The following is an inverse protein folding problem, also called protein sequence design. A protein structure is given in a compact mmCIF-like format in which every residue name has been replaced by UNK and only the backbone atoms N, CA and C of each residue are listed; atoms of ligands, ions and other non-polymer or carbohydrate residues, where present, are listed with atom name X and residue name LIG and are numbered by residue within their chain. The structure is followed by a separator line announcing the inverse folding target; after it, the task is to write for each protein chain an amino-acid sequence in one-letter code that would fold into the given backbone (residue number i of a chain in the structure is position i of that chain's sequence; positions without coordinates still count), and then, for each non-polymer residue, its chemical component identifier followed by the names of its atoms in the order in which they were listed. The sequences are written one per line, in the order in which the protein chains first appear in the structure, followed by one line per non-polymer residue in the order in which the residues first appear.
data_IF_548000663050
#
_entry.id   IF_548000663050
#
_cell.length_a   1.000
_cell.length_b   1.000
_cell.length_c   1.000
_cell.angle_alpha   90.00
_cell.angle_beta   90.00
_cell.angle_gamma   90.00
#
_symmetry.space_group_name_H-M   'P 1'
#
loop_
_entity.id
_entity.type
_entity.pdbx_description
1 polymer ?
#
# COMPACT_ATOMS: atom_id res chain seq x y z
N UNK A 1 -21.22 12.59 -34.05
CA UNK A 1 -20.02 13.64 -33.62
C UNK A 1 -19.75 12.26 -32.57
N UNK A 2 -18.51 11.75 -33.34
CA UNK A 2 -17.53 10.75 -32.71
C UNK A 2 -16.71 11.55 -31.91
N UNK A 3 -17.12 11.25 -30.57
CA UNK A 3 -16.10 11.72 -29.00
C UNK A 3 -15.36 10.47 -29.18
N UNK A 4 -14.34 10.68 -29.29
CA UNK A 4 -13.21 9.97 -29.31
C UNK A 4 -13.08 10.14 -27.79
N UNK A 5 -13.27 9.22 -26.55
CA UNK A 5 -13.28 8.71 -25.48
C UNK A 5 -11.09 8.54 -25.19
N UNK A 6 -10.82 9.86 -25.18
CA UNK A 6 -9.28 9.42 -24.50
C UNK A 6 -8.90 8.44 -23.58
N UNK A 7 -8.89 7.64 -23.98
CA UNK A 7 -8.40 6.17 -22.67
C UNK A 7 -7.20 7.33 -22.81
N UNK A 8 -6.83 8.22 -20.94
CA UNK A 8 -5.97 8.64 -20.23
C UNK A 8 -4.80 6.83 -20.55
N UNK A 9 -3.74 7.03 -21.27
CA UNK A 9 -2.71 6.04 -21.63
C UNK A 9 -2.14 5.93 -20.49
N UNK A 10 -2.04 4.46 -19.93
CA UNK A 10 -0.93 3.52 -18.89
C UNK A 10 0.33 4.37 -18.97
N UNK A 11 1.01 5.18 -20.40
CA UNK A 11 1.97 5.82 -20.24
C UNK A 11 2.41 7.05 -19.07
N UNK A 12 1.17 7.64 -18.52
CA UNK A 12 1.46 8.71 -17.64
C UNK A 12 2.35 7.76 -16.00
N UNK A 13 1.58 6.92 -16.02
CA UNK A 13 1.73 6.30 -14.30
C UNK A 13 3.66 5.48 -14.68
N UNK A 14 4.06 4.61 -15.82
CA UNK A 14 5.35 4.52 -16.36
C UNK A 14 6.29 5.97 -16.17
N UNK A 15 6.01 7.05 -16.57
CA UNK A 15 7.08 8.00 -16.99
C UNK A 15 6.92 8.93 -16.27
N UNK A 16 6.16 9.43 -14.88
CA UNK A 16 6.16 9.90 -14.05
C UNK A 16 6.59 9.22 -12.64
N UNK A 17 6.27 7.79 -12.39
CA UNK A 17 6.56 6.43 -11.43
C UNK A 17 8.51 6.45 -11.74
N UNK A 18 9.03 6.35 -12.87
CA UNK A 18 10.61 5.67 -13.37
C UNK A 18 11.09 7.01 -12.79
N UNK A 19 10.74 8.37 -13.13
CA UNK A 19 11.33 9.59 -12.89
C UNK A 19 11.62 9.45 -11.59
N UNK A 20 10.23 9.20 -10.84
CA UNK A 20 10.52 9.71 -9.07
C UNK A 20 11.29 8.13 -8.73
N UNK A 21 11.55 7.82 -9.25
CA UNK A 21 12.04 6.23 -8.96
C UNK A 21 14.11 6.17 -8.67
N UNK A 22 14.22 6.90 -9.65
CA UNK A 22 15.62 7.63 -10.48
C UNK A 22 16.29 7.98 -9.91
N UNK A 23 15.83 9.34 -8.57
CA UNK A 23 15.80 9.97 -8.05
C UNK A 23 16.23 10.19 -6.40
N UNK A 24 16.02 8.81 -6.20
CA UNK A 24 15.91 8.84 -4.63
C UNK A 24 16.45 7.20 -4.31
N UNK A 25 17.66 6.77 -3.96
CA UNK A 25 18.29 5.39 -4.05
C UNK A 25 18.49 5.59 -1.86
N UNK A 26 17.53 4.69 -1.77
CA UNK A 26 17.67 4.61 -0.51
C UNK A 26 19.11 4.90 0.36
N UNK A 27 19.22 5.58 1.59
CA UNK A 27 20.14 6.09 2.45
C UNK A 27 20.88 4.73 2.85
N UNK A 28 22.06 5.39 3.45
CA UNK A 28 22.85 3.49 3.79
C UNK A 28 21.97 2.79 4.73
N UNK A 29 21.63 1.49 4.39
CA UNK A 29 20.70 0.40 5.44
C UNK A 29 19.43 0.07 4.67
N UNK A 30 19.35 0.25 3.45
CA UNK A 30 18.09 -0.15 3.14
C UNK A 30 19.36 -1.30 2.47
N UNK A 31 18.05 -2.33 2.51
CA UNK A 31 18.04 -4.09 2.10
C UNK A 31 18.22 -4.03 0.84
N UNK A 32 18.38 -2.92 0.00
CA UNK A 32 17.82 -3.77 -1.45
C UNK A 32 16.84 -3.58 -2.47
N UNK A 33 16.10 -3.91 -3.22
CA UNK A 33 14.87 -4.15 -4.22
C UNK A 33 14.03 -5.66 -3.13
N UNK A 34 13.18 -4.73 -2.89
CA UNK A 34 12.19 -6.72 -2.11
C UNK A 34 11.18 -6.25 -3.12
N UNK A 35 10.38 -5.53 -3.89
CA UNK A 35 8.84 -5.98 -4.38
C UNK A 35 9.35 -5.04 -5.89
N UNK A 36 9.26 -6.35 -6.96
CA UNK A 36 9.48 -5.84 -8.20
C UNK A 36 8.36 -6.03 -9.30
N UNK A 37 7.95 -5.00 -9.74
CA UNK A 37 6.55 -5.11 -10.62
C UNK A 37 7.48 -4.76 -12.80
N UNK A 38 7.47 -5.84 -12.84
CA UNK A 38 7.73 -6.30 -14.39
C UNK A 38 7.16 -6.46 -15.56
N UNK A 39 6.64 -5.64 -16.34
CA UNK A 39 5.46 -5.35 -17.50
C UNK A 39 4.08 -5.78 -17.21
N UNK A 40 3.76 -5.31 -15.76
CA UNK A 40 2.22 -5.54 -15.43
C UNK A 40 1.32 -4.84 -16.42
N UNK A 41 0.49 -6.09 -16.75
CA UNK A 41 -0.58 -5.54 -17.43
C UNK A 41 -2.13 -6.04 -16.76
N UNK A 42 -3.03 -5.41 -16.95
CA UNK A 42 -4.21 -5.59 -16.05
C UNK A 42 -5.50 -4.98 -16.84
N UNK A 43 -6.87 -6.02 -16.97
CA UNK A 43 -7.95 -5.87 -17.29
C UNK A 43 -9.09 -6.13 -16.56
N UNK A 44 -10.01 -5.31 -16.70
CA UNK A 44 -11.61 -5.51 -15.88
C UNK A 44 -12.48 -5.70 -17.65
N UNK A 45 -12.64 -7.16 -17.42
CA UNK A 45 -13.22 -8.07 -18.72
C UNK A 45 -12.42 -8.00 -20.14
N UNK A 46 -13.12 -7.14 -21.04
CA UNK A 46 -12.50 -6.83 -22.31
C UNK A 46 -11.09 -5.03 -22.02
N UNK A 47 -11.61 -4.43 -21.06
CA UNK A 47 -11.11 -3.12 -20.90
C UNK A 47 -9.64 -3.65 -19.93
N UNK A 48 -8.84 -2.88 -20.90
CA UNK A 48 -6.81 -2.68 -20.45
C UNK A 48 -7.16 -1.74 -19.79
N UNK A 49 -6.80 -1.75 -18.40
CA UNK A 49 -6.71 -0.37 -17.38
C UNK A 49 -4.84 -0.16 -17.07
N UNK A 50 -4.15 -0.95 -17.11
CA UNK A 50 -2.77 -1.05 -17.04
C UNK A 50 -2.07 -1.63 -18.32
N UNK A 51 -0.64 -1.14 -18.89
CA UNK A 51 0.13 -1.92 -20.00
C UNK A 51 1.51 -1.18 -19.67
N UNK A 52 2.15 -2.19 -19.65
CA UNK A 52 3.52 -2.63 -19.21
C UNK A 52 4.07 -1.56 -18.55
N UNK A 53 3.59 -2.01 -17.07
CA UNK A 53 4.01 -1.00 -15.85
C UNK A 53 4.89 -1.98 -15.21
N UNK A 54 6.64 -0.91 -15.05
CA UNK A 54 7.01 -1.53 -14.41
C UNK A 54 7.81 -0.66 -13.51
N UNK A 55 7.97 -1.03 -12.20
CA UNK A 55 8.41 -0.34 -10.92
C UNK A 55 9.18 -1.31 -10.16
N UNK A 56 10.53 -0.89 -9.44
CA UNK A 56 10.45 -1.49 -8.31
C UNK A 56 10.62 -0.70 -6.62
N UNK A 57 10.82 -1.56 -5.66
CA UNK A 57 10.36 -0.78 -4.34
C UNK A 57 11.37 -1.35 -3.49
N UNK A 58 12.12 -0.81 -2.70
CA UNK A 58 12.71 -0.74 -2.11
C UNK A 58 12.34 -1.60 -0.44
N UNK A 59 12.88 -2.60 0.01
CA UNK A 59 12.42 -3.32 1.74
C UNK A 59 12.97 -2.06 2.41
N UNK A 60 12.03 -2.04 3.20
CA UNK A 60 11.96 -1.36 4.83
C UNK A 60 11.35 -0.08 4.02
N UNK A 61 10.80 0.15 3.14
CA UNK A 61 10.15 1.33 2.94
C UNK A 61 8.48 1.61 2.59
N UNK A 62 8.30 2.29 2.73
CA UNK A 62 6.38 3.24 3.03
C UNK A 62 6.83 3.74 1.16
N UNK A 63 5.57 3.51 0.67
CA UNK A 63 5.70 3.84 -1.08
C UNK A 63 4.05 4.57 -1.25
N UNK A 64 4.14 5.85 -1.66
CA UNK A 64 2.78 6.20 -1.76
C UNK A 64 2.85 6.55 -3.50
N UNK A 65 1.67 5.75 -3.67
CA UNK A 65 1.56 6.30 -5.22
C UNK A 65 0.35 7.23 -5.02
N UNK A 66 0.85 8.50 -5.22
CA UNK A 66 -0.33 9.56 -5.63
C UNK A 66 -0.73 9.88 -6.92
N UNK A 67 -2.15 10.04 -7.38
CA UNK A 67 -2.61 10.37 -8.41
C UNK A 67 -4.25 10.68 -8.32
N UNK A 68 -4.87 11.01 -9.28
CA UNK A 68 -6.15 11.31 -9.46
C UNK A 68 -6.83 9.91 -9.64
N UNK A 69 -8.12 9.44 -8.95
CA UNK A 69 -8.72 8.60 -8.98
C UNK A 69 -9.12 7.80 -10.99
N UNK A 70 -9.26 7.27 -11.27
CA UNK A 70 -9.24 6.37 -12.63
C UNK A 70 -7.74 6.30 -13.11
N UNK A 71 -7.01 6.78 -12.84
CA UNK A 71 -5.50 6.56 -13.65
C UNK A 71 -5.07 4.84 -13.50
N UNK A 72 -5.56 4.57 -12.85
CA UNK A 72 -5.62 2.94 -12.62
C UNK A 72 -4.25 2.73 -11.72
N UNK A 73 -4.32 3.50 -11.02
CA UNK A 73 -3.05 3.72 -9.34
C UNK A 73 -3.43 2.42 -8.63
N UNK A 74 -4.86 2.23 -8.50
CA UNK A 74 -5.59 1.69 -7.19
C UNK A 74 -5.42 -0.09 -7.92
N UNK A 75 -5.65 -0.04 -9.52
CA UNK A 75 -5.02 -1.49 -9.69
C UNK A 75 -3.97 -1.66 -9.83
N UNK A 76 -2.93 -0.81 -10.12
CA UNK A 76 -2.04 -1.56 -9.80
C UNK A 76 -1.40 -1.92 -8.33
N UNK A 77 -1.84 -1.53 -7.64
CA UNK A 77 -1.37 -1.90 -5.99
C UNK A 77 -1.98 -2.93 -5.81
N UNK A 78 -3.11 -3.38 -6.03
CA UNK A 78 -3.55 -4.53 -5.96
C UNK A 78 -3.23 -5.96 -6.89
N UNK A 79 -2.87 -5.22 -8.15
CA UNK A 79 -1.46 -6.53 -8.83
C UNK A 79 -0.67 -7.01 -7.89
N UNK A 80 0.24 -5.69 -7.29
CA UNK A 80 1.22 -6.00 -6.31
C UNK A 80 1.66 -7.20 -4.89
N UNK A 81 0.00 -7.22 -4.57
CA UNK A 81 -0.31 -8.52 -3.44
C UNK A 81 -1.34 -8.93 -3.69
N UNK A 82 -1.99 -9.44 -4.80
CA UNK A 82 -2.87 -10.38 -5.44
C UNK A 82 -4.29 -10.46 -4.78
N UNK A 83 -4.49 -8.90 -4.46
CA UNK A 83 -6.02 -8.40 -4.28
C UNK A 83 -6.59 -8.33 -6.15
N UNK A 84 -6.01 -8.04 -6.73
CA UNK A 84 -6.70 -7.62 -7.76
C UNK A 84 -7.53 -9.20 -8.53
N UNK A 85 -7.00 -10.56 -8.39
CA UNK A 85 -7.50 -11.70 -8.55
C UNK A 85 -9.30 -12.02 -7.53
N UNK A 86 -9.49 -11.06 -7.11
CA UNK A 86 -10.61 -10.89 -5.86
C UNK A 86 -11.97 -10.62 -6.95
N UNK A 87 -11.21 -9.34 -7.78
CA UNK A 87 -12.64 -8.83 -8.35
C UNK A 87 -13.11 -9.84 -9.97
N UNK A 88 -14.11 -9.93 -9.92
CA UNK A 88 -15.10 -10.61 -10.60
C UNK A 88 -14.50 -10.23 -12.28
N UNK A 89 -13.99 -10.80 -13.10
CA UNK A 89 -13.81 -10.54 -14.74
C UNK A 89 -12.17 -9.82 -14.51
N UNK A 90 -11.43 -9.72 -13.89
CA UNK A 90 -10.19 -8.93 -13.68
C UNK A 90 -9.34 -10.27 -14.77
N UNK A 91 -8.39 -9.81 -14.85
CA UNK A 91 -7.09 -10.48 -15.53
C UNK A 91 -5.85 -9.67 -15.08
N UNK A 92 -5.20 -10.24 -15.01
CA UNK A 92 -3.29 -9.58 -14.84
C UNK A 92 -2.15 -10.67 -16.18
N UNK A 93 -1.45 -9.75 -16.49
CA UNK A 93 0.00 -10.57 -16.72
C UNK A 93 1.14 -9.64 -16.40
N UNK A 94 1.75 -10.39 -16.90
CA UNK A 94 3.52 -9.83 -16.08
C UNK A 94 3.84 -10.42 -15.22
N UNK A 95 4.94 -10.23 -14.15
CA UNK A 95 5.75 -10.31 -13.17
C UNK A 95 5.60 -9.57 -12.23
N UNK A 96 5.49 -10.25 -10.97
CA UNK A 96 5.51 -9.31 -9.79
C UNK A 96 6.40 -10.38 -8.83
N UNK A 97 7.79 -10.09 -8.41
CA UNK A 97 8.74 -10.42 -7.86
C UNK A 97 8.85 -10.02 -6.09
N UNK A 98 8.60 -10.49 -5.06
CA UNK A 98 8.69 -10.44 -3.45
C UNK A 98 10.27 -11.02 -3.09
N UNK A 99 11.65 -10.40 -3.34
CA UNK A 99 12.83 -10.99 -2.65
C UNK A 99 13.05 -12.10 -4.00
N UNK A 100 12.89 -11.51 -5.53
CA UNK A 100 13.48 -12.16 -6.56
C UNK A 100 12.20 -13.95 -6.46
N UNK A 101 11.35 -14.01 -5.78
CA UNK A 101 10.46 -14.93 -6.37
C UNK A 101 8.68 -14.51 -6.59
N UNK A 102 8.25 -14.82 -7.68
CA UNK A 102 7.03 -14.91 -8.38
C UNK A 102 5.91 -15.10 -6.98
N UNK A 103 5.41 -14.26 -7.23
CA UNK A 103 4.19 -13.60 -5.96
C UNK A 103 2.90 -15.00 -6.34
N UNK A 104 2.66 -14.86 -7.72
CA UNK A 104 1.65 -15.87 -8.28
C UNK A 104 2.25 -17.01 -8.78
N UNK A 105 3.06 -17.66 -8.67
CA UNK A 105 3.32 -19.05 -8.23
C UNK A 105 2.33 -20.16 -8.08
N UNK A 106 2.47 -21.20 -8.43
CA UNK A 106 1.51 -22.26 -7.91
C UNK A 106 2.02 -22.42 -6.39
N UNK A 107 1.04 -22.52 -5.47
CA UNK A 107 1.67 -23.09 -4.30
C UNK A 107 2.13 -21.99 -3.44
N UNK A 108 1.99 -20.54 -3.57
CA UNK A 108 2.63 -19.68 -3.29
C UNK A 108 1.65 -19.10 -1.79
N UNK A 109 1.71 -19.20 -0.41
CA UNK A 109 1.13 -18.77 0.74
C UNK A 109 0.63 -17.11 0.70
N UNK A 110 -0.47 -17.05 0.39
CA UNK A 110 -1.01 -15.66 0.07
C UNK A 110 -1.18 -14.56 0.94
N UNK A 111 -1.21 -15.40 2.22
CA UNK A 111 -1.21 -14.56 3.64
C UNK A 111 -0.12 -14.07 4.06
N UNK A 112 1.29 -15.13 3.41
CA UNK A 112 2.62 -14.09 3.51
C UNK A 112 2.60 -13.28 2.66
N UNK A 113 2.23 -13.34 2.06
CA UNK A 113 2.42 -12.05 1.46
C UNK A 113 1.99 -10.74 1.47
N UNK A 114 0.27 -11.21 1.68
CA UNK A 114 -0.26 -9.70 2.29
C UNK A 114 0.61 -9.72 3.80
N UNK A 115 1.42 -10.02 4.71
CA UNK A 115 1.93 -9.34 5.88
C UNK A 115 3.11 -8.71 5.51
N UNK A 116 3.93 -9.41 4.35
CA UNK A 116 4.97 -8.75 3.95
C UNK A 116 4.84 -7.49 2.95
N UNK A 117 3.83 -7.10 2.15
CA UNK A 117 3.30 -6.74 1.04
C UNK A 117 2.24 -5.79 2.01
N UNK A 118 2.28 -4.68 2.85
CA UNK A 118 1.05 -4.25 3.70
C UNK A 118 0.41 -2.86 2.46
N UNK A 119 -0.97 -3.08 2.81
CA UNK A 119 -1.66 -1.56 2.07
C UNK A 119 -2.67 -0.71 2.87
N UNK A 120 -2.43 0.11 2.76
CA UNK A 120 -3.17 1.27 3.16
C UNK A 120 -4.07 1.93 1.99
N UNK A 121 -5.52 2.09 1.80
CA UNK A 121 -6.47 2.11 0.95
C UNK A 121 -6.49 3.65 0.89
N UNK A 122 -7.12 4.88 0.08
CA UNK A 122 -7.44 5.76 0.29
C UNK A 122 -8.38 6.28 1.05
N UNK A 123 -9.77 5.71 0.94
CA UNK A 123 -10.68 5.26 1.95
C UNK A 123 -10.44 4.52 2.83
N UNK A 124 -10.21 5.18 4.25
CA UNK A 124 -9.55 4.00 5.46
C UNK A 124 -10.87 3.55 5.77
N UNK A 125 -10.40 2.14 6.70
CA UNK A 125 -11.30 1.07 6.76
C UNK A 125 -11.15 0.50 8.09
N UNK A 126 -11.04 0.95 9.00
CA UNK A 126 -10.77 0.35 10.37
C UNK A 126 -11.90 -0.68 10.74
N UNK A 127 -11.94 -1.24 11.69
CA UNK A 127 -12.77 -1.91 12.50
C UNK A 127 -13.82 -1.14 13.12
N UNK A 128 -14.76 -0.30 13.05
CA UNK A 128 -15.39 1.03 13.26
C UNK A 128 -15.75 0.18 14.82
N UNK A 129 -16.44 -1.04 15.07
CA UNK A 129 -16.57 -1.54 16.42
C UNK A 129 -15.75 -2.05 17.80
N UNK A 130 -14.08 -1.92 16.53
CA UNK A 130 -13.18 -2.35 17.42
C UNK A 130 -12.85 -1.30 18.32
N UNK A 131 -12.01 -1.43 19.44
CA UNK A 131 -11.47 0.14 20.14
C UNK A 131 -9.90 0.06 19.16
N UNK A 132 -9.46 1.39 19.65
CA UNK A 132 -8.42 1.66 18.90
C UNK A 132 -7.18 0.96 19.07
N UNK A 133 -7.23 0.37 20.05
CA UNK A 133 -6.03 -0.76 20.01
C UNK A 133 -6.31 -1.79 19.65
N UNK A 134 -7.27 -2.73 19.66
CA UNK A 134 -7.26 -3.47 19.16
C UNK A 134 -7.27 -3.40 17.61
N UNK A 135 -7.86 -2.32 17.21
CA UNK A 135 -7.51 -1.78 15.48
C UNK A 135 -6.15 -2.21 15.26
N UNK A 136 -5.31 -1.69 16.09
CA UNK A 136 -3.90 -1.57 15.80
C UNK A 136 -3.04 -3.04 15.91
N UNK A 137 -3.45 -3.92 16.47
CA UNK A 137 -3.24 -4.81 17.10
C UNK A 137 -4.18 -6.36 16.19
N UNK A 138 -4.97 -6.34 15.68
CA UNK A 138 -5.85 -7.29 14.92
C UNK A 138 -4.82 -7.80 13.79
N UNK A 139 -3.73 -7.59 13.04
CA UNK A 139 -3.34 -8.35 12.16
C UNK A 139 -2.37 -9.25 13.51
N UNK A 140 -1.52 -8.96 14.39
CA UNK A 140 -1.24 -10.08 14.98
C UNK A 140 -1.76 -11.20 14.98
N UNK A 141 -3.26 -10.83 15.79
CA UNK A 141 -3.79 -11.87 16.16
C UNK A 141 -3.93 -13.07 14.97
N UNK A 142 -4.64 -12.47 13.95
CA UNK A 142 -4.69 -13.05 12.45
C UNK A 142 -3.96 -13.75 11.81
N UNK A 143 -2.65 -13.32 12.07
CA UNK A 143 -1.37 -13.93 11.52
C UNK A 143 -0.77 -14.98 12.52
N UNK A 144 -1.28 -14.77 13.83
CA UNK A 144 -0.71 -15.91 14.70
C UNK A 144 0.47 -15.67 15.13
N UNK A 145 1.10 -14.11 15.27
CA UNK A 145 2.58 -13.74 15.41
C UNK A 145 2.56 -13.18 17.22
N UNK A 146 3.85 -13.60 17.57
CA UNK A 146 3.59 -13.60 19.25
C UNK A 146 4.57 -12.16 19.30
N UNK A 147 4.13 -11.33 20.25
CA UNK A 147 5.07 -10.01 20.40
C UNK A 147 5.34 -10.42 22.07
N UNK A 148 6.32 -9.84 22.33
CA UNK A 148 6.80 -9.56 23.60
C UNK A 148 5.90 -9.11 24.91
N UNK A 149 6.10 -7.81 24.27
CA UNK A 149 4.93 -6.35 25.02
C UNK A 149 4.21 -5.67 23.60
N UNK A 150 3.07 -6.28 24.22
CA UNK A 150 1.92 -6.02 23.01
C UNK A 150 1.42 -4.30 23.18
N UNK A 151 1.79 -3.68 24.33
CA UNK A 151 1.75 -1.83 24.47
C UNK A 151 2.39 -1.78 24.01
N UNK A 152 4.24 -1.74 24.01
CA UNK A 152 5.27 -0.96 23.39
C UNK A 152 4.87 -0.68 22.13
N UNK A 153 4.52 -2.36 21.37
CA UNK A 153 4.17 -2.05 20.01
C UNK A 153 3.22 -1.80 19.59
N UNK A 154 2.40 -1.32 20.34
CA UNK A 154 0.81 -0.26 20.40
C UNK A 154 1.43 0.78 19.91
N UNK A 155 2.18 1.49 21.00
CA UNK A 155 2.83 2.90 21.42
C UNK A 155 3.68 3.39 20.19
N UNK A 156 4.73 2.37 19.76
CA UNK A 156 5.57 2.68 18.47
C UNK A 156 4.76 2.62 17.45
N UNK A 157 3.59 1.72 17.23
CA UNK A 157 3.03 1.85 15.58
C UNK A 157 2.09 3.31 15.97
N UNK A 158 1.66 3.75 17.04
CA UNK A 158 0.69 4.66 16.70
C UNK A 158 1.75 5.92 16.88
N UNK A 159 2.52 5.73 16.92
CA UNK A 159 3.86 6.94 17.37
C UNK A 159 4.11 6.90 15.80
N UNK A 160 4.51 6.11 15.14
CA UNK A 160 4.89 5.80 14.27
C UNK A 160 4.08 6.54 12.30
N UNK A 161 2.48 6.55 12.90
CA UNK A 161 1.56 6.57 12.61
C UNK A 161 0.80 8.48 12.98
N UNK A 162 1.67 9.07 14.03
CA UNK A 162 1.71 10.47 13.65
C UNK A 162 0.51 9.88 14.88
N UNK A 163 -0.48 9.37 15.38
CA UNK A 163 -1.39 9.44 16.14
C UNK A 163 -1.30 9.17 17.54
N UNK A 164 -0.23 8.84 17.97
CA UNK A 164 -0.30 8.44 19.44
C UNK A 164 -0.70 10.08 20.64
N UNK A 165 -0.14 10.77 19.95
CA UNK A 165 -0.40 12.25 21.00
C UNK A 165 -2.50 12.29 21.34
N UNK A 166 -3.15 12.07 20.15
CA UNK A 166 -4.26 12.16 19.86
C UNK A 166 -5.46 11.65 20.34
N UNK A 167 -4.24 9.60 20.90
CA UNK A 167 -5.38 8.87 21.22
C UNK A 167 -4.83 8.16 22.45
N UNK A 168 -3.85 8.53 22.97
CA UNK A 168 -3.06 7.81 24.12
C UNK A 168 -3.78 7.96 25.35
N UNK A 169 -5.05 8.74 25.80
CA UNK A 169 -5.70 8.75 26.30
C UNK A 169 -7.15 7.95 26.24
N UNK A 170 -7.02 7.41 25.19
CA UNK A 170 -8.06 7.12 24.49
C UNK A 170 -8.39 5.82 24.12
N UNK A 171 -7.64 4.51 24.22
CA UNK A 171 -7.20 3.66 23.22
C UNK A 171 -8.16 2.25 23.33
N UNK A 172 -9.20 2.26 24.29
CA UNK A 172 -10.08 1.63 24.44
C UNK A 172 -11.71 2.62 23.51
N UNK A 173 -11.75 3.34 23.23
CA UNK A 173 -12.35 4.03 22.50
C UNK A 173 -12.48 3.20 21.05
N UNK A 174 -13.78 3.18 20.36
CA UNK A 174 -13.59 2.95 19.28
C UNK A 174 -13.37 3.42 18.47
N UNK A 175 -12.47 2.86 17.36
CA UNK A 175 -11.92 2.63 16.15
C UNK A 175 -13.26 3.95 15.00
N UNK A 176 -13.87 3.13 14.73
CA UNK A 176 -15.11 4.28 14.29
C UNK A 176 -15.79 5.73 15.00
N UNK A 177 -15.01 5.91 15.80
CA UNK A 177 -15.70 7.59 16.58
C UNK A 177 -14.78 8.41 16.63
N UNK A 178 -13.24 8.03 15.55
CA UNK A 178 -11.91 9.13 15.25
C UNK A 178 -12.52 9.75 14.15
N UNK A 179 -12.14 10.64 13.73
CA UNK A 179 -12.43 11.78 12.31
C UNK A 179 -11.54 10.98 11.30
N UNK A 180 -12.30 11.03 10.00
CA UNK A 180 -11.26 10.48 8.57
C UNK A 180 -10.29 10.12 8.67
N UNK A 181 -9.08 11.47 9.16
CA UNK A 181 -7.60 11.66 9.08
C UNK A 181 -6.99 11.05 10.37
N UNK A 182 -7.50 11.06 11.07
CA UNK A 182 -7.60 9.78 12.46
C UNK A 182 -7.53 8.51 12.14
N UNK A 183 -8.65 7.93 11.03
CA UNK A 183 -9.27 6.83 10.64
C UNK A 183 -8.03 5.90 10.08
N UNK A 184 -7.57 7.02 9.04
CA UNK A 184 -6.42 6.49 8.23
C UNK A 184 -4.92 6.32 9.26
N UNK A 185 -5.05 7.10 9.41
CA UNK A 185 -3.60 7.14 10.27
C UNK A 185 -3.75 6.00 11.42
N UNK A 186 -4.85 5.27 11.85
CA UNK A 186 -4.77 4.21 12.56
C UNK A 186 -4.91 3.05 11.44
N UNK A 187 -5.39 2.80 9.71
CA UNK A 187 -4.88 2.42 9.07
C UNK A 187 -3.39 2.04 9.02
N UNK A 188 -3.09 2.92 9.02
CA UNK A 188 -1.53 2.98 8.81
C UNK A 188 -0.56 2.10 10.25
N UNK A 189 -1.23 2.98 11.63
CA UNK A 189 -0.82 1.84 12.48
C UNK A 189 -0.73 0.15 12.16
N UNK A 190 -2.03 0.08 12.02
CA UNK A 190 -2.73 -1.41 11.96
C UNK A 190 -1.33 -1.89 10.89
N UNK A 191 -1.40 -1.53 9.84
CA UNK A 191 -0.53 -2.15 9.02
C UNK A 191 1.29 -1.79 9.17
N UNK A 192 1.59 -1.04 10.15
CA UNK A 192 2.94 -0.95 10.71
C UNK A 192 3.07 -2.39 11.90
N UNK A 193 2.08 -2.75 12.42
CA UNK A 193 2.01 -3.25 13.60
C UNK A 193 2.64 -5.13 13.06
N UNK A 194 2.20 -5.43 12.13
CA UNK A 194 2.37 -7.28 11.51
C UNK A 194 4.08 -6.71 10.74
N UNK A 195 4.88 -5.72 11.01
CA UNK A 195 6.23 -5.64 10.32
C UNK A 195 6.19 -5.61 9.16
N UNK A 196 5.53 -5.10 8.20
CA UNK A 196 5.38 -5.58 6.51
C UNK A 196 7.29 -5.21 5.81
N UNK A 197 7.32 -5.84 4.92
CA UNK A 197 9.13 -4.98 4.63
C UNK A 197 8.77 -4.10 3.44
N UNK A 198 7.46 -3.80 3.09
CA UNK A 198 6.63 -2.89 2.22
C UNK A 198 5.74 -2.07 2.34
N UNK A 199 5.58 -0.93 2.82
CA UNK A 199 3.72 -0.51 3.01
C UNK A 199 3.72 0.04 1.22
N UNK A 200 2.24 -0.02 1.23
CA UNK A 200 2.30 0.63 0.00
C UNK A 200 1.07 1.91 0.45
N UNK A 201 0.97 2.63 -0.11
CA UNK A 201 -0.23 3.93 0.10
C UNK A 201 -0.83 4.21 -1.33
N UNK A 202 -2.27 3.87 -1.12
CA UNK A 202 -3.10 4.81 -1.94
C UNK A 202 -3.54 5.94 -2.09
N UNK A 203 -2.94 6.88 -2.19
CA UNK A 203 -2.97 8.43 -1.99
C UNK A 203 -3.71 9.63 -2.89
N UNK A 204 -4.93 10.17 -3.03
CA UNK A 204 -4.95 11.01 -3.70
C UNK A 204 -4.08 12.41 -3.81
N UNK A 205 -3.97 12.73 -4.34
CA UNK A 205 -3.69 14.17 -4.95
C UNK A 205 -4.23 15.54 -5.55
N UNK A 206 -4.14 16.04 -4.49
CA UNK A 206 -4.76 17.72 -4.52
C UNK A 206 -4.12 18.44 -5.35
N UNK A 207 -2.44 18.59 -5.23
CA UNK A 207 -1.56 19.32 -5.58
C UNK A 207 -1.00 19.47 -6.81
N UNK A 208 -1.30 18.21 -7.41
CA UNK A 208 -0.87 17.61 -8.83
C UNK A 208 -1.86 17.61 -10.20
N UNK A 209 -0.94 18.21 -11.10
CA UNK A 209 -1.87 18.30 -11.87
C UNK A 209 -2.85 16.84 -12.51
N UNK A 210 -4.10 16.99 -12.82
CA UNK A 210 -4.88 16.24 -12.95
C UNK A 210 -4.15 15.32 -14.14
N UNK A 211 -3.85 13.92 -13.95
CA UNK A 211 -3.31 13.04 -14.88
C UNK A 211 -1.66 12.85 -14.51
N UNK A 212 -1.49 13.26 -13.48
CA UNK A 212 0.35 12.98 -12.73
C UNK A 212 -0.26 11.85 -12.01
N UNK A 213 0.86 10.81 -11.63
CA UNK A 213 0.81 10.33 -10.33
C UNK A 213 2.62 10.20 -10.15
N UNK A 214 2.99 10.11 -8.86
CA UNK A 214 3.95 10.51 -8.05
C UNK A 214 4.16 9.41 -7.02
N UNK A 215 5.21 8.07 -7.42
CA UNK A 215 5.82 8.16 -6.35
C UNK A 215 6.65 8.33 -5.64
N UNK A 216 6.64 8.48 -3.93
CA UNK A 216 6.82 8.81 -2.77
C UNK A 216 7.63 7.55 -1.97
N UNK A 217 8.67 7.44 -2.02
CA UNK A 217 9.27 6.84 -0.55
C UNK A 217 9.99 7.37 0.40
N UNK A 218 9.14 6.55 1.77
CA UNK A 218 9.81 7.05 3.02
C UNK A 218 10.54 5.40 3.89
N UNK A 219 11.69 5.73 4.61
CA UNK A 219 12.35 4.64 5.16
C UNK A 219 10.83 4.26 6.37
N UNK A 220 10.64 2.90 6.72
CA UNK A 220 9.60 2.34 7.38
C UNK A 220 10.10 3.18 9.19
N UNK A 221 11.41 3.62 9.01
CA UNK A 221 11.62 3.94 10.32
C UNK A 221 11.91 5.54 10.52
N UNK A 222 11.21 5.97 9.68
CA UNK A 222 11.31 7.17 9.69
C UNK A 222 9.64 8.40 9.61
N UNK A 223 9.16 7.50 9.84
CA UNK A 223 7.59 7.64 9.82
C UNK A 223 6.87 7.80 11.38
N UNK A 224 8.16 8.50 11.88
CA UNK A 224 7.62 9.36 13.38
C UNK A 224 6.99 10.69 12.98
#
# INVERSE_FOLDING_TARGET
GNEKMETTTPSSLSSVAANAAAKKKPGSGALGVGLEARGIHAWFGDKMVLKDISLDFWSGTVTALIGPSGCGKSTFIRTLNRMHEFIPGAAMAGDVLLNGKDIYESGTDVTKIRLKVGMVFQKPNPFPSMTIADNVLAGLKLAQLKVQNKDDLLEECLVRAGLWSEVKDRLSAYGGSLSGGQQQRLCIARSLAVRPEILLMDEPCSALDPGSTLKIEETISELS
#
